data_IF_603252652560
#
_entry.id   IF_603252652560
#
_cell.length_a   1.000
_cell.length_b   1.000
_cell.length_c   1.000
_cell.angle_alpha   90.00
_cell.angle_beta   90.00
_cell.angle_gamma   90.00
#
_symmetry.space_group_name_H-M   'P 1'
#
loop_
_entity.id
_entity.type
_entity.pdbx_description
1 polymer ?
#
# COMPACT_ATOMS: atom_id res chain seq x y z
N UNK A 1 44.41 17.92 27.30
CA UNK A 1 43.54 17.17 26.81
C UNK A 1 42.57 17.77 28.20
N UNK A 2 41.58 18.70 27.57
CA UNK A 2 40.87 19.29 28.36
C UNK A 2 39.69 18.44 28.53
N UNK A 3 38.89 17.94 29.19
CA UNK A 3 37.75 17.48 29.55
C UNK A 3 36.55 18.74 29.48
N UNK A 4 35.74 18.94 28.35
CA UNK A 4 34.91 19.38 28.54
C UNK A 4 33.19 19.23 29.48
N UNK A 5 33.04 19.88 30.21
CA UNK A 5 31.98 20.25 31.29
C UNK A 5 30.80 19.99 30.49
N UNK A 6 29.72 19.37 32.05
CA UNK A 6 28.23 18.95 31.20
C UNK A 6 27.32 19.70 30.94
N UNK A 7 27.52 21.13 31.03
CA UNK A 7 26.95 22.20 29.93
C UNK A 7 27.28 22.54 29.04
N UNK A 8 28.34 22.37 28.25
CA UNK A 8 28.54 22.19 26.75
C UNK A 8 28.36 21.11 26.23
N UNK A 9 27.68 19.97 26.61
CA UNK A 9 27.48 19.30 25.80
C UNK A 9 25.98 19.16 25.69
N UNK A 10 24.66 19.97 26.58
CA UNK A 10 23.67 20.87 26.19
C UNK A 10 23.67 21.90 25.17
N UNK A 11 24.38 22.60 25.00
CA UNK A 11 24.83 23.65 23.77
C UNK A 11 24.79 23.07 22.49
N UNK A 12 25.23 21.97 22.00
CA UNK A 12 25.56 21.06 21.00
C UNK A 12 24.48 20.12 20.47
N UNK A 13 23.36 19.99 21.16
CA UNK A 13 22.22 19.29 20.85
C UNK A 13 21.33 20.15 20.15
N UNK A 14 21.84 20.79 19.20
CA UNK A 14 20.28 21.31 18.31
C UNK A 14 18.87 20.57 18.60
N UNK A 15 17.86 21.66 18.31
CA UNK A 15 16.56 20.63 18.35
C UNK A 15 17.15 19.91 17.07
N UNK A 16 17.01 18.41 17.38
CA UNK A 16 15.84 17.23 16.68
C UNK A 16 14.72 17.49 15.99
N UNK A 17 15.12 18.23 15.06
CA UNK A 17 13.58 19.01 14.38
C UNK A 17 13.62 18.84 12.79
N UNK A 18 14.04 18.35 12.74
CA UNK A 18 14.10 18.23 10.78
C UNK A 18 12.97 17.05 10.63
N UNK A 19 11.77 17.61 10.25
CA UNK A 19 10.58 17.02 9.75
C UNK A 19 10.87 16.65 8.53
N UNK A 20 11.90 17.11 7.65
CA UNK A 20 12.42 16.69 6.73
C UNK A 20 12.31 14.92 5.83
N UNK A 21 11.87 14.48 7.11
CA UNK A 21 11.66 12.74 6.69
C UNK A 21 10.09 12.11 7.05
N UNK A 22 9.58 13.32 7.52
CA UNK A 22 8.00 12.89 8.04
C UNK A 22 7.31 13.26 6.90
N UNK A 23 7.14 14.11 5.98
CA UNK A 23 6.31 14.75 5.30
C UNK A 23 7.27 13.99 3.56
N UNK A 24 6.08 14.27 2.61
CA UNK A 24 7.01 14.62 0.91
C UNK A 24 7.82 15.10 1.00
N UNK A 25 9.82 15.15 0.53
CA UNK A 25 10.04 16.35 0.17
C UNK A 25 10.07 17.24 -0.93
N UNK A 26 9.47 16.38 -1.63
CA UNK A 26 8.87 17.04 -3.11
C UNK A 26 7.17 16.75 -3.38
N UNK A 27 7.25 18.47 -3.74
CA UNK A 27 5.79 18.19 -3.87
C UNK A 27 5.17 17.36 -4.93
N UNK A 28 4.01 16.59 -4.59
CA UNK A 28 3.89 15.18 -5.27
C UNK A 28 4.77 13.89 -5.47
N UNK A 29 5.27 13.91 -4.27
CA UNK A 29 5.63 12.58 -4.24
C UNK A 29 4.94 11.58 -2.93
N UNK A 30 5.01 10.54 -2.93
CA UNK A 30 3.90 9.75 -2.13
C UNK A 30 4.91 10.21 -0.34
N UNK A 31 4.14 10.46 0.67
CA UNK A 31 4.46 10.97 1.98
C UNK A 31 4.99 9.19 2.48
N UNK A 32 5.99 9.23 3.44
CA UNK A 32 6.07 8.22 4.36
C UNK A 32 4.43 7.53 4.50
N UNK A 33 3.77 8.24 5.47
CA UNK A 33 2.33 8.09 5.59
C UNK A 33 1.55 7.10 4.20
N UNK A 34 1.43 7.53 3.19
CA UNK A 34 1.38 7.23 2.15
C UNK A 34 1.75 6.03 1.50
N UNK A 35 2.65 6.19 1.70
CA UNK A 35 3.63 4.86 1.44
C UNK A 35 3.34 3.76 2.47
N UNK A 36 3.15 3.81 3.95
CA UNK A 36 3.00 2.88 4.91
C UNK A 36 1.76 2.16 4.68
N UNK A 37 0.98 3.09 4.06
CA UNK A 37 -0.55 2.79 4.11
C UNK A 37 -0.87 2.26 2.94
N UNK A 38 0.03 2.43 1.32
CA UNK A 38 -0.13 1.66 0.45
C UNK A 38 0.66 0.21 0.18
N UNK A 39 1.22 -0.04 1.89
CA UNK A 39 2.39 -1.00 1.71
C UNK A 39 1.22 -2.07 2.85
N UNK A 40 0.04 -1.69 3.42
CA UNK A 40 -0.71 -2.16 4.60
C UNK A 40 -0.12 -2.70 5.92
N UNK A 41 0.65 -1.20 6.24
CA UNK A 41 1.92 -1.78 7.94
C UNK A 41 1.01 -0.84 8.59
N UNK A 42 -0.14 -1.06 9.28
CA UNK A 42 -0.58 -0.50 10.37
C UNK A 42 -0.03 0.08 11.72
N UNK A 43 0.90 -0.58 11.97
CA UNK A 43 1.88 -0.08 12.74
C UNK A 43 2.74 0.89 12.28
N UNK A 44 3.54 0.65 11.10
CA UNK A 44 4.17 2.15 11.00
C UNK A 44 3.17 3.33 10.87
N UNK A 45 2.13 3.02 10.34
CA UNK A 45 0.79 3.89 10.24
C UNK A 45 0.34 4.95 11.47
N UNK A 46 0.20 3.95 12.44
CA UNK A 46 0.22 4.19 14.21
C UNK A 46 1.13 4.94 14.48
N UNK A 47 2.49 4.81 14.33
CA UNK A 47 3.74 5.20 14.67
C UNK A 47 3.93 6.62 14.00
N UNK A 48 3.58 6.73 12.46
CA UNK A 48 4.08 7.93 12.16
C UNK A 48 2.86 8.95 12.27
N UNK A 49 1.21 8.49 12.82
CA UNK A 49 0.30 9.33 12.83
C UNK A 49 0.73 9.55 14.62
N UNK A 50 1.59 9.50 15.45
CA UNK A 50 1.66 10.26 16.77
C UNK A 50 2.80 11.28 16.68
N UNK A 51 2.54 12.02 15.09
CA UNK A 51 3.44 13.11 14.80
C UNK A 51 2.38 14.19 14.56
N UNK A 52 2.25 15.19 15.44
CA UNK A 52 1.00 16.47 14.59
C UNK A 52 1.20 17.03 13.09
N UNK A 53 2.26 16.90 13.24
CA UNK A 53 3.00 17.45 11.74
C UNK A 53 1.89 16.39 10.53
N UNK A 54 2.77 15.28 10.91
CA UNK A 54 1.92 13.84 9.94
C UNK A 54 0.58 14.28 9.73
N UNK A 55 -0.58 14.30 11.09
CA UNK A 55 -1.88 14.28 11.46
C UNK A 55 -2.64 15.58 10.75
N UNK A 56 -1.60 16.88 10.45
CA UNK A 56 -2.06 18.16 9.55
C UNK A 56 -2.07 17.88 8.32
N UNK A 57 -1.10 17.06 7.59
CA UNK A 57 -1.07 16.52 6.42
C UNK A 57 -1.46 15.93 6.15
N UNK A 58 -2.80 14.83 6.77
CA UNK A 58 -2.95 13.50 6.74
C UNK A 58 -3.98 13.28 5.25
N UNK A 59 -4.15 14.00 4.71
CA UNK A 59 -4.96 14.46 3.56
C UNK A 59 -4.24 14.59 2.45
N UNK A 60 -3.10 14.84 1.88
CA UNK A 60 -2.16 15.38 1.41
C UNK A 60 -2.56 14.18 0.60
N UNK A 61 -2.58 14.49 -1.37
CA UNK A 61 -2.79 13.89 -2.21
C UNK A 61 -1.04 13.87 -2.62
N UNK A 62 -0.36 12.80 -3.48
CA UNK A 62 0.72 12.85 -3.96
C UNK A 62 0.25 13.14 -5.71
N UNK A 63 1.08 12.80 -6.71
CA UNK A 63 1.09 13.41 -7.83
C UNK A 63 -0.11 12.09 -9.04
N UNK A 64 -0.38 11.27 -7.93
CA UNK A 64 -0.66 10.04 -8.65
C UNK A 64 -2.49 10.71 -7.96
N UNK A 65 -2.68 11.47 -7.26
CA UNK A 65 -4.07 11.83 -6.46
C UNK A 65 -4.32 10.69 -4.91
N UNK A 66 -2.86 10.12 -4.90
CA UNK A 66 -3.10 9.16 -3.48
C UNK A 66 -3.10 9.66 -2.20
N UNK A 67 -3.80 9.85 -1.46
CA UNK A 67 -3.80 10.18 -0.04
C UNK A 67 -3.26 9.30 0.66
N UNK A 68 -3.40 9.52 1.68
CA UNK A 68 -3.07 7.82 2.91
C UNK A 68 -4.33 6.88 2.43
N UNK A 69 -5.38 7.19 2.83
CA UNK A 69 -6.41 6.92 2.62
C UNK A 69 -6.77 6.18 1.25
N UNK A 70 -6.26 6.56 0.12
CA UNK A 70 -6.75 5.82 -1.27
C UNK A 70 -6.16 5.01 -0.92
N UNK A 71 -4.37 5.23 -0.73
CA UNK A 71 -3.68 4.14 -0.76
C UNK A 71 -3.53 3.20 -0.05
N UNK A 72 -4.40 2.94 1.09
CA UNK A 72 -5.07 1.93 1.87
C UNK A 72 -5.85 1.00 0.94
N UNK A 73 -6.65 2.04 0.63
CA UNK A 73 -7.66 1.02 -0.30
C UNK A 73 -7.00 0.44 -1.70
N UNK A 74 -5.76 0.58 -2.27
CA UNK A 74 -5.48 -0.02 -3.24
C UNK A 74 -5.20 -1.71 -2.92
N UNK A 75 -5.12 -1.66 -1.99
CA UNK A 75 -4.03 -2.88 -1.03
C UNK A 75 -3.35 -3.73 -2.40
N UNK A 76 -2.06 -3.14 -2.21
CA UNK A 76 -1.62 -3.08 -3.29
C UNK A 76 -0.88 -4.62 -3.45
N UNK A 77 -0.62 -5.17 -2.31
CA UNK A 77 0.30 -6.68 -2.21
C UNK A 77 -0.58 -7.49 -2.62
N UNK A 78 -2.34 -7.12 -2.64
CA UNK A 78 -3.17 -8.08 -2.62
C UNK A 78 -3.79 -8.53 -4.12
N UNK A 79 -3.70 -7.22 -4.29
CA UNK A 79 -4.31 -6.26 -6.01
C UNK A 79 -3.30 -6.54 -7.19
N UNK A 80 -2.01 -6.28 -6.89
CA UNK A 80 -1.39 -6.23 -7.54
C UNK A 80 -1.33 -6.72 -9.39
N UNK A 81 -1.92 -7.93 -9.32
CA UNK A 81 -2.04 -9.10 -10.42
C UNK A 81 -3.62 -8.73 -11.25
N UNK A 82 -3.88 -7.84 -10.36
CA UNK A 82 -5.28 -7.31 -11.31
C UNK A 82 -4.79 -5.84 -11.97
N UNK A 83 -4.34 -5.22 -10.98
CA UNK A 83 -3.78 -3.93 -11.29
C UNK A 83 -2.93 -3.95 -12.28
N UNK A 84 -2.13 -4.72 -12.52
CA UNK A 84 -1.21 -4.64 -13.49
C UNK A 84 -0.86 -5.99 -13.87
N UNK A 85 -1.68 -7.16 -14.38
CA UNK A 85 -1.45 -8.46 -14.73
C UNK A 85 0.41 -8.58 -15.23
N UNK A 86 0.97 -7.74 -16.28
CA UNK A 86 1.79 -7.75 -16.80
C UNK A 86 3.02 -8.40 -15.55
N UNK A 87 3.00 -8.31 -13.83
CA UNK A 87 3.48 -8.41 -13.21
C UNK A 87 3.49 -10.43 -13.38
N UNK A 88 2.74 -11.07 -13.56
CA UNK A 88 2.71 -12.45 -13.60
C UNK A 88 3.52 -12.91 -14.48
N UNK A 89 4.07 -12.36 -15.44
CA UNK A 89 4.77 -12.56 -15.93
C UNK A 89 6.40 -12.42 -16.39
N UNK A 90 6.75 -11.83 -14.91
CA UNK A 90 7.61 -11.52 -14.15
C UNK A 90 8.36 -11.77 -12.96
N UNK A 91 9.02 -12.66 -13.22
CA UNK A 91 9.55 -13.13 -11.84
C UNK A 91 10.01 -12.45 -10.73
N UNK A 92 10.59 -11.47 -11.60
CA UNK A 92 11.72 -10.37 -10.19
C UNK A 92 10.46 -9.63 -9.73
N UNK A 93 9.19 -9.20 -10.03
CA UNK A 93 7.93 -8.64 -9.70
C UNK A 93 6.76 -9.51 -9.56
N UNK A 94 7.03 -10.84 -9.61
CA UNK A 94 6.24 -11.48 -9.12
C UNK A 94 6.71 -12.31 -7.48
N UNK A 95 7.79 -12.85 -7.85
CA UNK A 95 8.33 -13.58 -6.50
C UNK A 95 8.35 -12.65 -5.39
N UNK A 96 8.85 -11.68 -5.18
CA UNK A 96 8.44 -10.91 -4.08
C UNK A 96 7.50 -9.82 -3.77
N UNK A 97 6.67 -10.35 -4.25
CA UNK A 97 4.70 -10.31 -4.23
C UNK A 97 4.11 -11.52 -3.56
N UNK A 98 4.78 -12.52 -4.02
CA UNK A 98 4.11 -13.73 -3.70
C UNK A 98 4.51 -13.87 -2.60
N UNK A 99 5.77 -13.91 -2.11
CA UNK A 99 6.08 -14.78 -0.95
C UNK A 99 5.57 -13.30 0.52
N UNK A 100 5.01 -12.51 0.25
CA UNK A 100 4.35 -11.86 1.38
C UNK A 100 3.27 -11.55 1.34
N UNK A 101 2.69 -12.85 0.57
CA UNK A 101 0.95 -12.79 0.84
C UNK A 101 0.50 -13.58 2.70
N UNK A 102 1.86 -14.62 2.81
CA UNK A 102 1.19 -14.89 4.36
C UNK A 102 0.99 -13.45 5.55
N UNK A 103 1.39 -12.72 5.08
CA UNK A 103 1.39 -11.45 5.92
C UNK A 103 0.12 -11.23 5.73
N UNK A 104 -0.25 -10.94 4.39
CA UNK A 104 -1.45 -10.30 4.12
C UNK A 104 -3.20 -11.38 4.48
N UNK A 105 -2.80 -12.16 4.19
CA UNK A 105 -3.67 -13.65 4.74
C UNK A 105 -4.18 -14.00 5.39
N UNK A 106 -2.93 -14.19 6.40
CA UNK A 106 -2.55 -15.13 7.73
C UNK A 106 -3.25 -14.43 9.35
N UNK A 107 -3.30 -13.10 9.19
CA UNK A 107 -3.58 -12.72 10.10
C UNK A 107 -5.17 -12.42 10.15
N UNK A 108 -5.56 -12.82 11.79
CA UNK A 108 -6.95 -12.46 12.20
C UNK A 108 -7.13 -11.38 11.74
N UNK A 109 -7.14 -10.14 11.71
CA UNK A 109 -7.38 -8.85 11.24
C UNK A 109 -6.18 -8.15 9.63
N UNK A 110 -7.06 -8.08 8.82
CA UNK A 110 -6.61 -8.34 7.47
C UNK A 110 -5.48 -6.94 7.83
N UNK A 111 -4.27 -7.08 7.39
CA UNK A 111 -3.33 -5.77 7.52
C UNK A 111 -4.25 -3.76 6.59
N UNK A 112 -4.30 -4.42 5.09
CA UNK A 112 -4.87 -2.94 4.59
C UNK A 112 -6.36 -2.59 5.63
N UNK A 113 -7.12 -3.61 5.55
CA UNK A 113 -8.24 -3.54 6.61
C UNK A 113 -8.32 -2.74 8.12
N UNK A 114 -6.98 -2.89 8.73
CA UNK A 114 -6.77 -2.20 10.20
C UNK A 114 -5.67 -1.02 9.75
N UNK A 115 -5.07 -0.92 8.56
CA UNK A 115 -4.49 0.39 8.29
C UNK A 115 -5.01 1.30 7.47
N UNK A 116 -6.57 1.15 7.23
CA UNK A 116 -7.50 2.05 6.94
C UNK A 116 -8.09 2.25 7.96
N UNK A 117 -8.88 1.67 9.14
CA UNK A 117 -8.89 1.89 10.54
C UNK A 117 -8.44 2.65 11.05
N UNK A 118 -6.97 2.20 11.20
CA UNK A 118 -6.59 3.52 11.97
C UNK A 118 -6.43 5.41 11.38
N UNK A 119 -6.19 5.18 9.98
CA UNK A 119 -6.03 6.26 9.31
C UNK A 119 -7.74 7.61 9.51
N UNK A 120 -8.75 6.37 9.60
CA UNK A 120 -9.99 6.88 9.89
C UNK A 120 -10.40 7.21 10.86
N UNK A 121 -9.75 6.80 12.17
CA UNK A 121 -9.36 7.03 13.73
C UNK A 121 -8.63 8.26 13.87
N UNK A 122 -7.94 8.67 13.16
CA UNK A 122 -6.66 9.94 12.96
C UNK A 122 -7.43 10.95 12.66
N UNK A 123 -8.60 10.69 11.63
CA UNK A 123 -9.13 11.92 10.73
C UNK A 123 -8.88 12.10 9.38
N UNK A 124 -8.36 10.98 8.54
CA UNK A 124 -8.21 10.97 7.51
C UNK A 124 -9.70 10.56 6.88
N UNK A 125 -9.69 11.73 5.43
CA UNK A 125 -10.96 11.81 5.07
C UNK A 125 -11.55 11.09 4.02
N UNK A 126 -12.29 9.93 4.00
CA UNK A 126 -12.48 8.79 2.94
C UNK A 126 -12.94 9.33 1.68
N UNK A 127 -13.06 9.24 0.21
CA UNK A 127 -13.35 9.52 -0.40
C UNK A 127 -13.10 8.02 -1.35
N UNK A 128 -14.43 7.54 -1.40
CA UNK A 128 -14.52 6.06 -2.34
C UNK A 128 -14.71 6.58 -3.61
N UNK A 129 -15.21 7.98 -4.05
CA UNK A 129 -15.64 8.07 -5.62
C UNK A 129 -14.43 8.53 -6.20
N UNK A 130 -13.42 9.33 -5.43
CA UNK A 130 -12.28 9.51 -5.75
C UNK A 130 -11.47 8.35 -5.88
N UNK A 131 -11.24 7.46 -5.04
CA UNK A 131 -10.12 6.08 -4.41
C UNK A 131 -10.60 5.41 -5.88
N UNK A 132 -11.77 5.25 -6.58
CA UNK A 132 -12.26 4.11 -7.57
C UNK A 132 -11.52 4.81 -8.87
N UNK A 133 -12.00 6.46 -8.70
CA UNK A 133 -10.98 7.06 -10.30
C UNK A 133 -9.79 6.87 -9.98
N UNK A 134 -8.83 7.23 -9.56
CA UNK A 134 -7.65 6.87 -9.23
C UNK A 134 -7.13 5.67 -9.18
N UNK A 135 -8.00 4.44 -8.26
CA UNK A 135 -7.38 3.30 -8.89
C UNK A 135 -7.75 2.78 -10.67
N UNK A 136 -8.88 3.01 -10.61
CA UNK A 136 -8.91 2.79 -12.67
C UNK A 136 -8.01 3.40 -13.70
N UNK A 137 -7.72 4.54 -13.15
CA UNK A 137 -6.67 5.41 -13.82
C UNK A 137 -5.41 5.06 -13.77
N UNK A 138 -4.72 4.45 -12.53
CA UNK A 138 -3.13 4.13 -12.34
C UNK A 138 -3.31 2.45 -12.03
N UNK A 139 -3.86 1.97 -12.40
CA UNK A 139 -4.02 0.60 -12.57
C UNK A 139 -4.09 -0.01 -14.08
N UNK A 140 -3.03 -0.36 -14.87
CA UNK A 140 -3.11 -0.47 -16.65
C UNK A 140 -3.33 -1.99 -16.66
N UNK A 141 -3.88 -2.43 -18.07
CA UNK A 141 -4.04 -3.33 -18.60
C UNK A 141 -5.17 -4.56 -17.87
N UNK A 142 -6.35 -3.37 -17.37
CA UNK A 142 -7.29 -4.35 -16.10
C UNK A 142 -8.49 -4.62 -17.59
N UNK A 143 -8.68 -6.18 -16.96
CA UNK A 143 -10.33 -6.54 -17.52
C UNK A 143 -11.18 -5.87 -17.31
N UNK A 144 -12.24 -5.55 -18.93
CA UNK A 144 -13.48 -5.20 -18.33
C UNK A 144 -14.41 -5.53 -17.07
N UNK A 145 -14.79 -6.59 -16.81
CA UNK A 145 -14.99 -6.94 -15.26
C UNK A 145 -14.94 -6.58 -14.45
N UNK A 146 -13.16 -6.45 -14.38
CA UNK A 146 -12.07 -5.91 -13.20
C UNK A 146 -12.67 -4.08 -13.32
N UNK A 147 -12.87 -3.36 -14.30
CA UNK A 147 -13.39 -2.27 -13.87
C UNK A 147 -14.35 -2.13 -13.92
N UNK A 148 -15.59 -2.80 -14.31
CA UNK A 148 -17.30 -2.95 -14.04
C UNK A 148 -17.10 -3.42 -12.17
N UNK A 149 -16.61 -4.30 -12.13
CA UNK A 149 -16.37 -4.22 -10.49
C UNK A 149 -16.18 -3.30 -9.38
N UNK A 150 -15.60 -2.62 -9.97
CA UNK A 150 -14.92 -1.23 -8.99
C UNK A 150 -15.76 -0.16 -9.44
N UNK A 151 -16.18 0.26 -10.28
CA UNK A 151 -16.97 1.10 -10.51
C UNK A 151 -18.34 1.10 -9.79
N UNK A 152 -18.37 -0.27 -9.57
CA UNK A 152 -19.75 -0.83 -8.95
C UNK A 152 -19.64 -0.80 -7.41
N UNK A 153 -18.09 -0.79 -6.96
CA UNK A 153 -18.10 -1.37 -5.20
C UNK A 153 -18.86 -0.40 -4.66
N UNK A 154 -19.05 -1.02 -3.22
CA UNK A 154 -19.49 0.44 -2.49
C UNK A 154 -18.44 -0.27 -0.99
N UNK A 155 -17.56 -1.25 -1.22
CA UNK A 155 -16.04 -0.94 -0.38
C UNK A 155 -14.96 -1.41 -1.56
N UNK A 156 -14.14 -0.60 -2.26
CA UNK A 156 -13.73 -0.63 -3.12
C UNK A 156 -12.18 -1.67 -2.54
N UNK A 157 -11.70 -1.64 -1.32
CA UNK A 157 -10.69 -2.64 -0.75
C UNK A 157 -10.90 -3.75 -1.02
N UNK A 158 -12.27 -4.02 -0.31
CA UNK A 158 -12.99 -5.32 -0.08
C UNK A 158 -12.99 -5.98 -1.65
N UNK A 159 -13.10 -5.24 -2.71
CA UNK A 159 -13.69 -5.80 -4.05
C UNK A 159 -12.13 -5.87 -4.73
N UNK A 160 -11.48 -5.23 -4.70
CA UNK A 160 -9.80 -5.66 -5.46
C UNK A 160 -9.28 -6.72 -4.86
N UNK A 161 -9.14 -7.15 -3.22
CA UNK A 161 -8.88 -8.12 -2.97
C UNK A 161 -9.31 -8.97 -3.31
N UNK A 162 -10.86 -9.00 -3.75
CA UNK A 162 -11.30 -10.61 -4.08
C UNK A 162 -11.04 -10.62 -5.83
N UNK A 163 -10.92 -9.76 -6.05
CA UNK A 163 -10.48 -9.87 -7.51
C UNK A 163 -9.25 -10.43 -7.55
N UNK A 164 -8.09 -9.64 -6.52
CA UNK A 164 -6.50 -10.26 -6.60
C UNK A 164 -7.13 -11.61 -6.23
N UNK A 165 -7.43 -12.09 -5.24
CA UNK A 165 -7.65 -13.77 -4.76
C UNK A 165 -8.05 -14.62 -6.39
N UNK A 166 -9.36 -14.40 -6.42
CA UNK A 166 -9.57 -14.80 -8.07
C UNK A 166 -8.83 -15.05 -8.60
N UNK A 167 -7.96 -14.06 -9.07
CA UNK A 167 -6.63 -13.91 -10.39
C UNK A 167 -5.38 -14.96 -9.85
N UNK A 168 -5.00 -14.35 -8.44
CA UNK A 168 -4.05 -15.78 -8.04
C UNK A 168 -4.19 -16.79 -8.03
N UNK A 169 -5.34 -17.59 -7.76
CA UNK A 169 -6.13 -18.56 -7.63
C UNK A 169 -6.29 -19.13 -8.75
N UNK A 170 -7.03 -18.55 -9.50
CA UNK A 170 -6.69 -19.29 -11.46
C UNK A 170 -5.03 -19.39 -11.79
N UNK A 171 -4.09 -18.54 -11.63
CA UNK A 171 -2.84 -18.61 -12.30
C UNK A 171 -2.21 -20.30 -11.01
N UNK A 172 -2.19 -20.06 -9.81
CA UNK A 172 -2.12 -21.32 -9.56
C UNK A 172 -2.68 -22.67 -9.76
N UNK A 173 -3.66 -22.44 -10.05
CA UNK A 173 -4.51 -23.68 -10.67
C UNK A 173 -4.49 -24.25 -12.32
N UNK A 174 -3.52 -23.48 -13.18
CA UNK A 174 -3.07 -23.32 -14.22
C UNK A 174 -1.70 -23.90 -13.97
N UNK A 175 -0.80 -23.30 -13.23
CA UNK A 175 0.41 -23.91 -12.92
C UNK A 175 0.64 -25.26 -12.53
N UNK A 176 -0.51 -25.66 -11.66
CA UNK A 176 -0.49 -27.36 -11.27
C UNK A 176 -0.63 -27.66 -12.43
N UNK A 177 -1.85 -27.30 -13.11
CA UNK A 177 -2.32 -28.30 -14.11
C UNK A 177 -1.34 -29.07 -15.04
N UNK A 178 -0.94 -27.62 -15.34
CA UNK A 178 0.66 -27.79 -16.74
C UNK A 178 1.64 -28.25 -15.53
N UNK A 179 1.87 -28.65 -14.73
CA UNK A 179 2.88 -29.69 -14.07
C UNK A 179 2.37 -31.33 -14.03
N UNK A 180 1.05 -30.97 -14.07
CA UNK A 180 0.40 -32.75 -14.14
C UNK A 180 0.13 -33.23 -15.87
N UNK A 181 0.06 -32.28 -16.38
CA UNK A 181 0.43 -32.68 -18.17
C UNK A 181 1.86 -33.42 -18.64
N UNK A 182 1.71 -34.77 -18.19
CA UNK A 182 3.01 -35.48 -19.00
C UNK A 182 3.44 -35.01 -20.19
N UNK A 183 5.01 -34.02 -20.22
CA UNK A 183 5.94 -33.75 -21.01
C UNK A 183 5.96 -34.70 -22.45
N UNK A 184 4.60 -35.26 -23.12
CA UNK A 184 4.65 -35.56 -24.36
C UNK A 184 5.88 -34.65 -25.22
N UNK A 185 7.54 -35.18 -24.80
CA UNK A 185 8.42 -35.05 -25.79
C UNK A 185 8.10 -35.43 -27.16
N UNK A 186 8.48 -34.02 -28.10
CA UNK A 186 8.04 -34.26 -29.88
C UNK A 186 10.15 -34.22 -29.88
#
# INVERSE_FOLDING_TARGET
MEQLSPLEVSRNIGPLHTTDGLLAKEKGKPSPLATAAFMGYPNVVAALLTSDLVRTHINDADEMGLTPWIAANFSLRQSMWVCNPAVLGDPFKFVPLFVTQPYYLANPTPPYKKTREVLEEAGASPDLAKAKEVWLANCKHQSDEAKTRVQASDDLQKTVQELGANDLTSLLRKLQKKTAEPQTKQ
#
